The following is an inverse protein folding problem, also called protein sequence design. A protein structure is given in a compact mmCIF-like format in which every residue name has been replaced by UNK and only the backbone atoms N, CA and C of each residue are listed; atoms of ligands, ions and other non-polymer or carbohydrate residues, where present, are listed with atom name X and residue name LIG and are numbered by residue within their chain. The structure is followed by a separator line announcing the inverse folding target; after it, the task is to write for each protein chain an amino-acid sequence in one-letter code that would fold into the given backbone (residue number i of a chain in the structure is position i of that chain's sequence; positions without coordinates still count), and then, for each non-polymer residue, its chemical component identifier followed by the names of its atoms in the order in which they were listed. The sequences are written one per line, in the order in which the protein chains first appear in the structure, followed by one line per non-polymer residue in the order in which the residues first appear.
data_IF_720414225274
#
_entry.id   IF_720414225274
#
_cell.length_a   1.000
_cell.length_b   1.000
_cell.length_c   1.000
_cell.angle_alpha   90.00
_cell.angle_beta   90.00
_cell.angle_gamma   90.00
#
_symmetry.space_group_name_H-M   'P 1'
#
loop_
_entity.id
_entity.type
_entity.pdbx_description
1 polymer ?
#
# COMPACT_ATOMS: atom_id res chain seq x y z
N UNK A 1 -31.25 -60.07 -34.73
CA UNK A 1 -31.02 -60.11 -33.42
C UNK A 1 -30.31 -59.15 -32.49
N UNK A 2 -31.46 -58.59 -31.56
CA UNK A 2 -31.23 -58.18 -30.48
C UNK A 2 -30.04 -57.79 -29.77
N UNK A 3 -29.65 -56.86 -28.82
CA UNK A 3 -30.72 -56.24 -28.02
C UNK A 3 -29.76 -55.87 -26.93
N UNK A 4 -29.65 -54.63 -26.26
CA UNK A 4 -29.92 -53.83 -25.18
C UNK A 4 -28.96 -53.34 -24.81
N UNK A 5 -28.98 -52.01 -24.75
CA UNK A 5 -29.43 -51.09 -23.20
C UNK A 5 -28.62 -51.39 -22.27
N UNK A 6 -27.77 -50.56 -21.72
CA UNK A 6 -28.54 -49.58 -20.43
C UNK A 6 -27.68 -48.07 -20.39
N UNK A 7 -28.14 -47.10 -20.76
CA UNK A 7 -27.12 -45.61 -20.06
C UNK A 7 -27.23 -45.76 -18.71
N UNK A 8 -26.50 -45.31 -18.04
CA UNK A 8 -26.36 -44.36 -16.86
C UNK A 8 -25.85 -43.11 -17.21
N UNK A 9 -26.33 -42.18 -17.09
CA UNK A 9 -26.39 -40.36 -16.71
C UNK A 9 -26.06 -40.34 -15.23
N UNK A 10 -24.79 -39.59 -14.75
CA UNK A 10 -24.73 -39.12 -13.67
C UNK A 10 -23.74 -37.75 -13.98
N UNK A 11 -24.16 -36.84 -14.17
CA UNK A 11 -23.35 -35.24 -14.38
C UNK A 11 -23.88 -34.84 -13.29
N UNK A 12 -22.87 -34.82 -12.80
CA UNK A 12 -22.59 -33.99 -11.11
C UNK A 12 -22.13 -32.73 -11.34
N UNK A 13 -23.04 -31.52 -11.75
CA UNK A 13 -22.29 -30.27 -11.80
C UNK A 13 -22.22 -29.72 -10.71
N UNK A 14 -21.01 -29.88 -10.16
CA UNK A 14 -20.86 -28.95 -8.73
C UNK A 14 -19.55 -28.01 -9.43
N UNK A 15 -20.33 -26.77 -9.85
CA UNK A 15 -19.39 -25.64 -9.81
C UNK A 15 -20.21 -24.58 -8.39
N UNK A 16 -19.15 -24.86 -7.59
CA UNK A 16 -19.53 -24.29 -6.49
C UNK A 16 -17.89 -23.67 -6.54
N UNK A 17 -18.51 -21.77 -7.17
CA UNK A 17 -17.13 -21.29 -6.83
C UNK A 17 -17.23 -21.34 -5.42
N UNK A 18 -15.77 -20.63 -5.21
CA UNK A 18 -15.53 -20.50 -3.59
C UNK A 18 -16.43 -19.21 -3.13
N UNK A 19 -17.17 -18.69 -2.04
CA UNK A 19 -17.38 -17.05 -1.76
C UNK A 19 -16.18 -16.40 -0.97
N UNK A 20 -16.25 -15.25 -2.05
CA UNK A 20 -15.31 -14.57 -2.26
C UNK A 20 -15.46 -13.55 -0.88
N UNK A 21 -13.95 -13.50 -0.20
CA UNK A 21 -14.34 -12.96 1.27
C UNK A 21 -14.65 -11.82 1.54
N UNK A 22 -15.39 -11.53 0.87
CA UNK A 22 -16.43 -9.28 0.55
C UNK A 22 -17.79 -10.51 1.04
N UNK A 23 -18.13 -11.65 0.84
CA UNK A 23 -19.75 -12.04 1.42
C UNK A 23 -19.71 -12.24 2.85
N UNK A 24 -18.53 -12.52 3.26
CA UNK A 24 -18.56 -13.06 5.41
C UNK A 24 -18.71 -12.01 5.77
N UNK A 25 -18.10 -10.87 5.34
CA UNK A 25 -17.97 -9.20 6.15
C UNK A 25 -19.39 -8.93 6.36
N UNK A 26 -20.12 -9.05 4.91
CA UNK A 26 -21.46 -8.62 5.15
C UNK A 26 -22.48 -9.60 5.65
N UNK A 27 -22.39 -10.71 5.66
CA UNK A 27 -23.04 -11.56 7.04
C UNK A 27 -22.84 -11.32 8.55
N UNK A 28 -22.03 -11.12 9.15
CA UNK A 28 -21.25 -10.90 10.22
C UNK A 28 -21.72 -9.45 10.56
N UNK A 29 -22.01 -8.13 9.80
CA UNK A 29 -22.80 -7.26 10.73
C UNK A 29 -24.21 -7.47 10.54
N UNK A 30 -24.68 -8.11 9.68
CA UNK A 30 -26.14 -8.19 9.86
C UNK A 30 -26.66 -9.18 11.20
N UNK A 31 -25.67 -10.41 11.37
CA UNK A 31 -25.98 -11.17 12.40
C UNK A 31 -25.25 -10.25 13.89
N UNK A 32 -24.79 -9.59 14.13
CA UNK A 32 -24.05 -8.75 14.99
C UNK A 32 -25.56 -7.89 15.97
N UNK A 33 -26.34 -7.30 14.45
CA UNK A 33 -27.56 -6.65 15.00
C UNK A 33 -28.72 -7.01 15.24
N UNK A 34 -28.45 -8.40 15.41
CA UNK A 34 -29.91 -9.18 15.54
C UNK A 34 -29.86 -9.68 17.07
N UNK A 35 -28.64 -9.11 17.82
CA UNK A 35 -28.23 -10.02 19.14
C UNK A 35 -28.56 -8.77 20.24
N UNK A 36 -28.68 -7.55 19.83
CA UNK A 36 -29.02 -6.32 20.74
C UNK A 36 -30.53 -5.76 21.06
N UNK A 37 -31.25 -6.33 20.54
CA UNK A 37 -32.41 -6.20 20.66
C UNK A 37 -33.02 -6.56 22.17
N UNK A 38 -32.88 -6.34 23.11
CA UNK A 38 -33.34 -6.42 24.31
C UNK A 38 -34.50 -5.28 24.75
N UNK A 39 -35.96 -6.04 25.24
CA UNK A 39 -36.87 -5.30 25.30
C UNK A 39 -36.84 -4.40 26.62
N UNK A 40 -37.53 -3.19 25.85
CA UNK A 40 -37.79 -1.74 26.84
C UNK A 40 -38.47 -2.28 28.25
N UNK A 41 -37.61 -1.50 28.55
CA UNK A 41 -38.61 -1.36 30.02
C UNK A 41 -38.40 0.43 30.06
N UNK A 42 -39.35 1.30 29.86
CA UNK A 42 -39.84 2.63 30.15
C UNK A 42 -39.24 3.11 31.26
N UNK A 43 -38.09 3.27 31.76
CA UNK A 43 -37.73 5.01 32.69
C UNK A 43 -37.33 6.34 32.23
N UNK A 44 -37.87 7.15 32.72
CA UNK A 44 -37.13 8.27 32.56
C UNK A 44 -35.72 9.64 32.41
N UNK A 45 -36.06 10.42 31.41
CA UNK A 45 -35.20 11.14 30.34
C UNK A 45 -34.10 11.52 32.00
N UNK A 46 -32.85 11.27 31.35
CA UNK A 46 -31.55 11.45 31.59
C UNK A 46 -31.16 11.54 30.32
N UNK A 47 -31.16 12.97 29.64
CA UNK A 47 -30.23 13.16 28.37
C UNK A 47 -28.77 12.89 29.26
N UNK A 48 -28.43 11.67 28.82
CA UNK A 48 -26.79 11.54 29.02
C UNK A 48 -26.34 11.76 27.11
N UNK A 49 -26.00 13.18 26.73
CA UNK A 49 -25.05 13.07 25.74
C UNK A 49 -24.22 12.06 25.74
N UNK A 50 -25.06 10.67 24.71
CA UNK A 50 -23.98 9.87 24.32
C UNK A 50 -22.74 10.35 23.22
N UNK A 51 -21.61 10.57 24.10
CA UNK A 51 -20.08 11.11 23.55
C UNK A 51 -20.10 10.40 21.84
N UNK A 52 -20.60 10.29 20.74
CA UNK A 52 -20.54 9.61 19.68
C UNK A 52 -18.84 9.09 19.55
N UNK A 53 -18.93 7.79 19.72
CA UNK A 53 -17.59 7.73 19.97
C UNK A 53 -17.07 8.29 18.36
N UNK A 54 -15.52 8.60 18.54
CA UNK A 54 -15.28 8.98 16.86
C UNK A 54 -14.50 7.59 16.35
N UNK A 55 -14.64 7.16 14.92
CA UNK A 55 -14.59 6.15 14.35
C UNK A 55 -13.03 6.30 14.66
N UNK A 56 -12.41 5.08 14.65
CA UNK A 56 -11.66 4.75 14.59
C UNK A 56 -10.39 5.65 13.91
N UNK A 57 -10.60 5.80 12.61
CA UNK A 57 -9.58 5.84 11.58
C UNK A 57 -9.44 7.65 11.77
N UNK A 58 -10.61 8.47 12.84
CA UNK A 58 -10.59 9.72 12.45
C UNK A 58 -9.56 9.79 13.58
N UNK A 59 -9.49 9.35 15.03
CA UNK A 59 -8.58 9.49 15.96
C UNK A 59 -7.17 8.89 16.02
N UNK A 60 -7.37 7.78 14.94
CA UNK A 60 -6.12 7.33 14.48
C UNK A 60 -5.36 8.73 13.31
N UNK A 61 -5.85 9.32 12.59
CA UNK A 61 -5.35 10.37 11.92
C UNK A 61 -5.16 12.08 12.78
N UNK A 62 -5.96 11.76 13.63
CA UNK A 62 -5.52 12.85 14.88
C UNK A 62 -4.18 12.86 15.71
N UNK A 63 -3.50 11.13 15.23
CA UNK A 63 -1.94 10.69 15.92
C UNK A 63 -1.18 11.52 14.72
N UNK A 64 -1.23 12.09 13.91
CA UNK A 64 -0.70 12.62 12.91
C UNK A 64 -0.21 11.35 12.16
N UNK A 65 -0.47 10.09 12.23
CA UNK A 65 0.22 8.75 11.53
C UNK A 65 -1.08 8.41 10.46
N UNK A 66 -0.29 7.77 9.16
CA UNK A 66 -0.84 7.41 8.01
C UNK A 66 -0.61 5.64 7.78
N UNK A 67 -1.11 4.69 7.56
CA UNK A 67 -0.88 3.64 7.14
C UNK A 67 -1.03 3.39 5.73
N UNK A 68 -0.40 3.11 5.08
CA UNK A 68 -0.19 2.65 3.58
C UNK A 68 0.13 1.46 3.40
N UNK A 69 -0.76 0.46 2.96
CA UNK A 69 -1.01 -0.99 2.90
C UNK A 69 -1.50 -1.83 1.76
N UNK A 70 -1.44 -2.54 1.30
CA UNK A 70 -1.61 -3.65 -0.49
C UNK A 70 -1.35 -2.56 -1.28
N UNK A 71 -1.88 -3.10 -2.45
CA UNK A 71 -1.43 -2.61 -3.64
C UNK A 71 -1.61 -1.52 -4.57
N UNK A 72 -0.71 -0.35 -4.20
CA UNK A 72 -0.69 1.01 -5.01
C UNK A 72 -1.44 1.09 -5.93
N UNK A 73 -2.44 1.83 -6.23
CA UNK A 73 -3.64 2.01 -7.22
C UNK A 73 -4.28 3.43 -6.78
N UNK A 74 -5.12 3.96 -7.51
CA UNK A 74 -5.24 5.55 -7.57
C UNK A 74 -6.67 5.51 -6.41
N UNK A 75 -7.06 4.63 -6.05
CA UNK A 75 -8.13 5.18 -4.84
C UNK A 75 -7.39 5.47 -3.06
N UNK A 76 -6.30 4.27 -3.37
CA UNK A 76 -5.00 4.28 -2.48
C UNK A 76 -4.51 5.81 -1.99
N UNK A 77 -3.92 6.16 -3.45
CA UNK A 77 -3.01 7.13 -3.91
C UNK A 77 -4.27 8.24 -3.49
N UNK A 78 -5.32 8.53 -4.14
CA UNK A 78 -6.17 9.69 -3.83
C UNK A 78 -6.84 9.66 -2.22
N UNK A 79 -6.66 8.53 -1.18
CA UNK A 79 -6.54 8.37 0.21
C UNK A 79 -5.56 8.99 0.57
N UNK A 80 -4.53 8.53 0.98
CA UNK A 80 -3.37 9.44 1.10
C UNK A 80 -2.91 10.61 1.03
N UNK A 81 -3.48 11.38 -0.21
CA UNK A 81 -2.83 12.08 -0.53
C UNK A 81 -3.70 13.26 -0.38
N UNK A 82 -4.92 12.82 0.57
CA UNK A 82 -6.06 13.71 1.20
C UNK A 82 -5.99 13.60 2.63
N UNK A 83 -5.25 12.56 3.13
CA UNK A 83 -4.58 12.63 4.65
C UNK A 83 -3.37 13.19 4.94
N UNK A 84 -2.60 13.77 4.26
CA UNK A 84 -1.62 14.35 3.91
C UNK A 84 -1.48 15.53 3.33
N UNK A 85 -2.71 16.18 2.78
CA UNK A 85 -3.07 17.50 2.39
C UNK A 85 -3.30 17.72 3.65
N UNK A 86 -4.55 16.92 4.16
CA UNK A 86 -5.63 17.83 5.79
C UNK A 86 -3.99 17.42 6.85
N UNK A 87 -3.19 16.82 7.45
CA UNK A 87 -2.65 16.74 8.15
C UNK A 87 -1.56 18.01 8.66
N UNK A 88 -1.19 18.24 6.87
CA UNK A 88 -0.44 19.85 6.76
C UNK A 88 -1.09 20.61 6.63
N UNK A 89 -2.59 20.61 6.39
CA UNK A 89 -3.31 22.09 6.84
C UNK A 89 -3.51 22.47 8.27
N UNK A 90 -3.49 21.42 9.32
CA UNK A 90 -3.53 21.57 10.50
C UNK A 90 -2.38 22.02 11.76
N UNK A 91 -0.88 21.53 11.17
CA UNK A 91 0.16 22.20 12.07
C UNK A 91 1.15 21.69 10.74
N UNK A 92 2.56 22.16 11.17
CA UNK A 92 3.37 21.55 10.55
C UNK A 92 4.33 20.42 11.37
N UNK A 93 3.78 19.91 12.40
CA UNK A 93 3.95 19.04 13.00
C UNK A 93 5.06 17.85 12.44
N UNK A 94 5.57 16.46 12.19
CA UNK A 94 5.70 16.01 11.94
C UNK A 94 4.67 14.10 11.57
N UNK A 95 4.82 14.19 10.26
CA UNK A 95 4.18 12.89 10.13
C UNK A 95 4.68 11.61 9.87
N UNK A 96 4.38 10.16 10.30
CA UNK A 96 4.38 9.41 10.65
C UNK A 96 4.03 8.46 9.42
N UNK A 97 4.29 7.91 8.65
CA UNK A 97 3.68 6.94 7.46
C UNK A 97 4.41 5.65 7.21
N UNK A 98 3.34 4.49 7.87
CA UNK A 98 3.93 3.16 7.72
C UNK A 98 3.84 2.93 6.23
N UNK A 99 4.55 1.85 6.05
CA UNK A 99 4.32 1.19 4.70
C UNK A 99 4.62 -0.42 4.43
N UNK A 100 3.81 -0.34 4.03
CA UNK A 100 3.42 -2.46 4.10
C UNK A 100 3.01 -2.82 2.45
N UNK A 101 3.35 -2.78 1.40
CA UNK A 101 3.12 -3.16 0.01
C UNK A 101 3.65 -3.44 -0.74
N UNK A 102 3.33 -4.33 -1.36
CA UNK A 102 3.85 -4.92 -2.60
C UNK A 102 4.09 -3.90 -4.15
N UNK A 103 3.67 -2.62 -3.53
CA UNK A 103 3.75 -1.99 -4.81
C UNK A 103 2.63 -2.02 -5.73
N UNK A 104 2.54 -1.77 -7.06
CA UNK A 104 1.29 -1.59 -7.94
C UNK A 104 1.55 -0.41 -9.17
N UNK A 105 0.84 0.35 -9.41
CA UNK A 105 0.68 1.55 -10.01
C UNK A 105 2.14 2.60 -10.27
N UNK A 106 2.28 2.58 -10.87
CA UNK A 106 3.42 3.35 -10.76
C UNK A 106 3.02 5.09 -11.20
N UNK A 107 1.88 4.83 -11.52
CA UNK A 107 1.89 6.74 -11.74
C UNK A 107 1.00 6.94 -10.22
N UNK A 108 0.14 6.30 -9.84
CA UNK A 108 -0.45 6.90 -8.37
C UNK A 108 0.96 5.95 -7.34
N UNK A 109 1.70 5.94 -7.57
CA UNK A 109 3.37 5.72 -6.84
C UNK A 109 3.28 7.09 -6.71
N UNK A 110 3.58 7.57 -8.39
CA UNK A 110 4.33 8.97 -8.14
C UNK A 110 3.83 10.13 -7.92
N UNK A 111 2.17 9.98 -7.97
CA UNK A 111 1.26 10.93 -6.89
C UNK A 111 1.28 11.06 -5.48
N UNK A 112 1.18 9.63 -4.62
CA UNK A 112 2.29 9.69 -3.28
C UNK A 112 3.36 10.42 -3.20
N UNK A 113 4.45 9.75 -4.22
CA UNK A 113 5.52 10.49 -4.04
C UNK A 113 5.47 11.88 -4.18
N UNK A 114 5.39 12.54 -4.93
CA UNK A 114 5.04 14.11 -4.94
C UNK A 114 4.59 15.19 -4.27
N UNK A 115 2.81 14.32 -3.26
CA UNK A 115 2.57 14.96 -2.52
C UNK A 115 3.58 14.74 -1.12
N UNK A 116 3.78 14.18 -0.42
CA UNK A 116 4.68 14.04 0.32
C UNK A 116 6.27 14.93 0.21
N UNK A 117 6.30 14.78 -0.97
CA UNK A 117 7.44 16.19 -1.29
C UNK A 117 6.80 17.49 -1.59
N UNK A 118 5.50 17.82 -1.90
CA UNK A 118 4.71 18.87 -1.78
C UNK A 118 4.23 19.81 -0.28
N UNK A 119 3.72 18.71 1.08
CA UNK A 119 3.71 19.08 1.97
C UNK A 119 4.94 19.67 2.54
N UNK A 120 4.46 20.67 3.90
CA UNK A 120 5.87 21.50 4.42
C UNK A 120 5.76 20.71 5.92
N UNK A 121 5.09 20.05 6.29
CA UNK A 121 4.92 19.02 7.39
C UNK A 121 6.02 17.75 7.12
N UNK A 122 7.05 17.64 8.37
CA UNK A 122 8.78 16.90 7.60
C UNK A 122 7.36 15.37 7.70
N UNK A 123 7.82 14.93 6.85
CA UNK A 123 6.98 13.14 6.77
C UNK A 123 8.20 12.23 7.08
N UNK A 124 8.30 11.30 7.60
CA UNK A 124 8.78 10.59 8.20
C UNK A 124 8.33 8.59 7.77
N UNK A 125 9.03 7.82 7.36
CA UNK A 125 8.69 6.86 6.42
C UNK A 125 8.99 5.37 7.16
N UNK A 126 8.75 5.13 7.51
CA UNK A 126 8.43 3.93 8.25
C UNK A 126 7.94 2.09 7.58
N UNK A 127 9.12 1.29 6.82
CA UNK A 127 9.21 0.40 6.32
C UNK A 127 8.64 -0.90 7.11
N UNK A 128 7.35 -1.41 7.09
CA UNK A 128 7.23 -2.66 7.68
C UNK A 128 6.78 -3.93 6.85
N UNK A 129 7.21 -5.42 7.37
CA UNK A 129 6.97 -5.84 6.18
C UNK A 129 7.49 -5.85 4.94
N UNK A 130 6.72 -5.55 3.90
CA UNK A 130 6.87 -5.67 2.93
C UNK A 130 7.04 -4.42 1.74
N UNK A 131 8.50 -4.02 1.08
CA UNK A 131 8.11 -2.49 0.50
C UNK A 131 9.12 -2.52 -0.41
N UNK A 132 8.07 -3.08 -2.21
CA UNK A 132 8.29 -3.39 -2.79
C UNK A 132 7.80 -2.44 -4.44
N UNK A 133 8.72 -2.36 -5.18
CA UNK A 133 8.23 -1.66 -6.61
C UNK A 133 8.06 -0.21 -6.22
N UNK A 134 6.42 0.07 -6.46
CA UNK A 134 6.23 1.34 -6.40
C UNK A 134 6.43 1.69 -4.72
N UNK A 135 5.88 0.86 -4.20
CA UNK A 135 6.10 1.43 -2.96
C UNK A 135 8.18 1.54 -2.01
N UNK A 136 8.60 0.90 -3.13
CA UNK A 136 10.21 1.52 -2.87
C UNK A 136 10.21 2.99 -3.51
N UNK A 137 9.74 3.70 -4.42
CA UNK A 137 9.94 4.70 -4.83
C UNK A 137 8.88 5.68 -4.29
N UNK A 138 7.49 5.25 -3.14
CA UNK A 138 6.78 6.19 -2.45
C UNK A 138 8.07 6.40 -1.17
N UNK A 139 8.89 5.42 -0.64
CA UNK A 139 9.99 5.50 0.71
C UNK A 139 11.03 6.41 0.20
N UNK A 140 11.31 6.38 -0.97
CA UNK A 140 12.58 7.29 -1.75
C UNK A 140 12.01 9.07 -1.76
N UNK A 141 10.70 9.12 -1.62
CA UNK A 141 9.86 10.87 -1.34
C UNK A 141 10.57 11.76 -0.33
N UNK A 142 11.64 11.28 0.66
CA UNK A 142 11.77 12.02 1.82
C UNK A 142 13.52 11.72 1.75
N UNK A 143 14.47 12.52 2.48
CA UNK A 143 15.58 12.18 2.90
C UNK A 143 16.29 11.24 3.17
N UNK A 144 17.19 10.57 3.30
CA UNK A 144 17.78 9.61 3.71
C UNK A 144 17.06 9.43 5.74
N UNK A 145 17.30 10.17 6.46
CA UNK A 145 17.60 10.44 7.35
C UNK A 145 15.77 10.23 7.99
N UNK A 146 14.99 10.59 7.10
CA UNK A 146 13.66 9.73 7.16
C UNK A 146 13.04 8.92 6.89
N UNK A 147 13.58 7.84 6.24
CA UNK A 147 13.50 6.32 5.81
C UNK A 147 14.41 5.65 6.82
N UNK A 148 12.94 4.71 8.03
CA UNK A 148 13.32 3.66 8.99
C UNK A 148 12.87 2.52 8.42
N UNK A 149 13.09 1.60 8.78
CA UNK A 149 12.81 0.25 8.93
C UNK A 149 12.38 -0.66 9.86
N UNK A 150 11.57 -0.77 10.14
CA UNK A 150 11.94 -2.55 11.52
C UNK A 150 12.48 -3.73 11.08
N UNK A 151 12.47 -4.48 11.81
CA UNK A 151 13.68 -5.49 12.05
C UNK A 151 13.25 -6.73 10.74
N UNK A 152 12.14 -6.63 10.61
CA UNK A 152 11.47 -7.68 9.73
C UNK A 152 10.83 -7.29 8.53
N UNK A 153 11.52 -5.93 7.91
CA UNK A 153 11.06 -5.49 6.63
C UNK A 153 12.17 -5.77 5.69
N UNK A 154 11.36 -6.25 4.38
CA UNK A 154 12.16 -6.49 3.08
C UNK A 154 12.09 -5.75 2.07
N UNK A 155 12.87 -5.49 1.28
CA UNK A 155 12.57 -4.41 0.67
C UNK A 155 12.82 -4.78 -0.86
N UNK A 156 12.31 -4.69 -1.89
CA UNK A 156 12.29 -4.50 -3.20
C UNK A 156 12.73 -3.85 -4.62
N UNK A 157 13.26 -3.61 -5.32
CA UNK A 157 13.65 -2.82 -6.30
C UNK A 157 13.87 -3.76 -7.51
N UNK A 158 13.34 -3.10 -8.81
CA UNK A 158 13.07 -3.60 -9.76
C UNK A 158 12.83 -2.74 -10.67
N UNK A 159 13.34 -2.84 -12.40
CA UNK A 159 12.39 -2.00 -13.86
C UNK A 159 10.72 -2.73 -13.42
N UNK A 160 10.18 -1.14 -13.83
CA UNK A 160 8.63 -1.58 -14.54
C UNK A 160 7.83 -2.32 -15.05
N UNK A 161 6.82 -3.14 -14.59
CA UNK A 161 6.38 -4.17 -15.08
C UNK A 161 5.52 -3.63 -16.40
N UNK A 162 5.13 -4.12 -17.09
CA UNK A 162 4.03 -3.90 -17.76
C UNK A 162 4.10 -4.60 -19.05
N UNK A 163 2.57 -3.86 -19.99
CA UNK A 163 2.14 -5.01 -21.26
C UNK A 163 0.90 -4.36 -22.29
N UNK A 164 1.52 -4.12 -23.29
CA UNK A 164 0.43 -3.74 -24.53
C UNK A 164 -0.53 -4.61 -25.64
N UNK A 165 -1.14 -4.23 -26.24
CA UNK A 165 -1.75 -5.09 -27.22
C UNK A 165 -1.81 -4.07 -28.07
N UNK A 166 -1.64 -3.87 -29.44
CA UNK A 166 -1.83 -2.51 -30.28
C UNK A 166 -1.68 -2.76 -31.39
N UNK A 167 -1.08 -1.96 -32.45
CA UNK A 167 -0.96 -2.09 -33.83
C UNK A 167 0.88 -1.43 -33.18
N UNK A 168 1.45 -2.10 -34.30
CA UNK A 168 3.33 -1.74 -33.94
C UNK A 168 3.62 -0.72 -33.77
N UNK A 169 2.76 0.51 -34.02
CA UNK A 169 3.00 1.76 -34.01
C UNK A 169 3.19 2.00 -32.10
N UNK A 170 1.71 1.68 -31.69
CA UNK A 170 1.76 2.47 -30.46
C UNK A 170 2.47 1.04 -29.28
N UNK A 171 2.52 -0.14 -30.28
CA UNK A 171 3.79 -0.44 -29.22
C UNK A 171 5.18 -0.18 -29.19
N UNK A 172 5.38 0.18 -29.76
CA UNK A 172 7.02 1.19 -30.29
C UNK A 172 6.50 2.35 -29.38
N UNK A 173 5.54 3.12 -29.29
CA UNK A 173 5.09 4.68 -28.21
C UNK A 173 4.94 3.73 -26.97
N UNK A 174 4.90 2.81 -26.32
CA UNK A 174 4.28 2.51 -25.18
C UNK A 174 5.81 1.61 -24.96
N UNK A 175 7.07 1.19 -25.23
CA UNK A 175 8.12 1.04 -24.92
C UNK A 175 9.11 2.11 -24.73
N UNK A 176 9.03 2.94 -25.45
CA UNK A 176 9.94 4.02 -25.66
C UNK A 176 8.95 4.96 -24.02
N UNK A 177 7.97 4.61 -24.04
CA UNK A 177 7.82 5.27 -22.67
C UNK A 177 7.94 4.84 -21.45
N UNK A 178 7.44 3.52 -21.43
CA UNK A 178 8.27 2.40 -20.36
C UNK A 178 10.18 2.50 -19.92
N UNK A 179 10.67 2.82 -21.36
CA UNK A 179 12.27 3.27 -20.57
C UNK A 179 12.61 4.68 -20.27
N UNK A 180 11.28 5.23 -20.64
CA UNK A 180 11.71 6.78 -20.06
C UNK A 180 11.44 6.81 -17.93
N UNK A 181 10.14 5.76 -18.26
CA UNK A 181 9.78 5.60 -16.48
C UNK A 181 11.00 5.43 -16.10
N UNK A 182 11.56 3.78 -16.51
CA UNK A 182 12.50 3.16 -15.92
C UNK A 182 14.12 4.04 -15.38
N UNK A 183 14.46 5.02 -16.66
CA UNK A 183 15.67 5.90 -16.13
C UNK A 183 14.93 7.08 -15.08
N UNK A 184 13.89 7.37 -15.23
CA UNK A 184 13.20 8.22 -13.93
C UNK A 184 13.43 7.56 -12.99
N UNK A 185 13.55 6.70 -12.78
CA UNK A 185 12.89 5.70 -11.37
C UNK A 185 14.63 5.26 -11.25
N UNK A 186 15.15 4.82 -12.08
CA UNK A 186 16.78 4.25 -11.68
C UNK A 186 17.59 5.65 -11.01
N UNK A 187 17.09 7.03 -11.92
CA UNK A 187 17.63 8.08 -11.14
C UNK A 187 17.01 8.54 -9.75
N UNK A 188 15.60 8.16 -9.54
CA UNK A 188 15.40 8.50 -8.45
C UNK A 188 16.31 7.57 -6.91
N UNK A 189 16.46 6.30 -7.99
CA UNK A 189 16.99 5.58 -6.62
C UNK A 189 18.49 5.84 -6.42
N UNK A 190 19.17 6.32 -7.21
CA UNK A 190 20.85 6.55 -7.51
C UNK A 190 21.31 7.91 -6.61
N UNK A 191 19.67 9.09 -6.72
CA UNK A 191 20.43 10.20 -6.25
C UNK A 191 19.53 10.20 -4.80
N UNK A 192 18.78 9.20 -4.44
CA UNK A 192 18.24 8.85 -2.85
C UNK A 192 19.11 8.33 -2.11
N UNK A 193 19.69 7.00 -2.96
CA UNK A 193 20.95 6.51 -1.94
C UNK A 193 22.13 6.69 -1.95
N UNK A 194 22.78 7.04 -3.19
CA UNK A 194 23.99 7.99 -3.35
C UNK A 194 24.43 6.54 -4.36
N UNK A 195 23.87 4.94 -4.56
CA UNK A 195 24.12 4.20 -5.11
C UNK A 195 24.67 5.07 -6.94
N UNK A 196 25.59 4.79 -7.41
CA UNK A 196 25.89 4.60 -8.61
C UNK A 196 25.08 4.59 -9.84
N UNK A 197 24.70 5.39 -10.48
CA UNK A 197 23.25 4.97 -11.92
C UNK A 197 23.28 3.76 -12.65
N UNK A 198 24.66 3.40 -13.33
CA UNK A 198 25.04 2.24 -13.36
C UNK A 198 24.73 1.29 -12.68
N UNK A 199 25.16 0.59 -11.18
CA UNK A 199 25.00 0.00 -10.67
C UNK A 199 23.39 -0.15 -10.68
N UNK A 200 22.85 0.70 -10.05
CA UNK A 200 21.42 1.03 -9.88
C UNK A 200 20.56 0.48 -10.68
N UNK A 201 21.01 0.41 -11.77
CA UNK A 201 20.27 0.06 -13.65
C UNK A 201 21.01 -1.22 -13.82
N UNK A 202 21.80 -1.79 -13.49
CA UNK A 202 22.02 -3.51 -13.15
C UNK A 202 21.40 -3.98 -12.17
N UNK A 203 21.22 -4.08 -11.00
CA UNK A 203 20.20 -3.60 -9.90
C UNK A 203 19.02 -4.16 -10.01
N UNK A 204 17.95 -2.83 -11.02
CA UNK A 204 16.98 -3.02 -11.29
C UNK A 204 15.86 -3.63 -11.99
N UNK A 205 17.52 -4.50 -13.22
CA UNK A 205 17.05 -5.65 -14.79
C UNK A 205 16.22 -6.31 -13.92
N UNK A 206 16.54 -6.87 -13.07
CA UNK A 206 15.34 -8.03 -12.47
C UNK A 206 15.39 -7.53 -10.81
N UNK A 207 14.13 -8.82 -9.88
CA UNK A 207 13.85 -8.68 -8.85
C UNK A 207 15.16 -8.30 -7.81
N UNK A 208 15.39 -7.61 -7.15
CA UNK A 208 16.63 -7.28 -6.23
C UNK A 208 16.12 -7.37 -4.75
N UNK A 209 16.09 -8.22 -4.50
CA UNK A 209 15.58 -8.36 -2.85
C UNK A 209 16.33 -8.15 -1.97
N UNK A 210 16.45 -7.03 -0.79
CA UNK A 210 17.27 -6.45 -0.06
C UNK A 210 16.49 -7.06 1.35
N UNK A 211 16.93 -7.32 2.80
CA UNK A 211 16.25 -7.35 3.74
C UNK A 211 17.18 -6.03 4.64
N UNK A 212 16.31 -5.95 5.66
CA UNK A 212 16.33 -4.08 6.26
C UNK A 212 17.96 -4.03 6.56
N UNK A 213 19.41 -4.67 6.89
CA UNK A 213 20.56 -4.82 7.11
C UNK A 213 21.33 -4.29 5.93
N UNK A 214 20.62 -4.76 5.06
CA UNK A 214 21.13 -4.86 3.38
C UNK A 214 20.52 -3.46 2.80
N UNK A 215 19.39 -3.01 3.51
CA UNK A 215 18.61 -1.79 2.85
C UNK A 215 19.40 -0.19 3.06
N UNK A 216 19.97 -0.22 4.37
CA UNK A 216 20.35 0.41 5.07
C UNK A 216 22.09 0.71 4.51
N UNK A 217 23.00 -0.64 4.27
CA UNK A 217 24.15 -0.65 3.15
C UNK A 217 23.75 0.12 2.12
N UNK A 218 22.55 -0.72 1.50
CA UNK A 218 22.20 0.32 0.23
C UNK A 218 21.83 1.78 -0.19
N UNK A 219 21.39 2.03 1.29
CA UNK A 219 20.86 3.42 1.38
C UNK A 219 19.44 3.76 1.38
N UNK A 220 19.01 2.85 0.94
CA UNK A 220 17.35 2.67 1.10
C UNK A 220 16.75 3.21 2.28
N UNK A 221 17.19 3.10 3.51
CA UNK A 221 16.67 3.38 4.61
C UNK A 221 18.31 3.89 5.67
N UNK A 222 17.76 4.60 7.07
CA UNK A 222 18.86 5.23 7.33
C UNK A 222 19.24 4.51 8.77
N UNK A 223 18.34 4.03 9.44
CA UNK A 223 18.16 2.88 10.64
C UNK A 223 17.10 2.19 10.36
N UNK A 224 16.94 1.03 11.37
CA UNK A 224 16.64 0.16 11.63
C UNK A 224 16.17 0.19 13.44
N UNK A 225 14.84 0.47 13.96
CA UNK A 225 14.20 1.03 14.77
C UNK A 225 13.37 -0.60 15.55
N UNK A 226 13.38 -1.28 16.73
CA UNK A 226 12.91 -2.15 17.44
C UNK A 226 11.36 -1.28 17.76
N UNK A 227 11.61 -0.25 18.52
CA UNK A 227 11.04 0.61 19.36
C UNK A 227 10.48 2.03 19.57
N UNK A 228 9.20 2.42 19.59
CA UNK A 228 8.49 3.61 19.30
C UNK A 228 9.35 4.59 19.36
N UNK A 229 9.91 4.59 21.06
CA UNK A 229 10.92 5.97 21.04
C UNK A 229 12.39 6.28 20.35
N UNK A 230 12.77 5.07 19.71
CA UNK A 230 13.41 5.57 18.68
C UNK A 230 13.33 6.52 17.68
N UNK A 231 12.15 6.97 17.37
CA UNK A 231 11.49 7.82 16.26
C UNK A 231 11.53 9.00 16.13
N UNK A 232 12.31 9.50 17.57
CA UNK A 232 12.78 11.34 17.57
C UNK A 232 14.19 11.01 16.81
#
# INVERSE_FOLDING_TARGET
MSGNKIANKFMINNTLSPPTFFNIFIYMDKTIKSIYTAPHFDDEEEEKKQKKEEPFADRFLKTRQIILTGEINKELADGIARQLLILDSESNDPIYMYIDSPGGDVDAGFAIYDVIRFVKSPVYLIGMGLIASAATLVLLAVPKERRIGLPNSRYLIHQPLGGMRGVATDIEIYAKDMEKIRAKLNKIIADATGTPLDQVTKDTDRDYWLDADESVKYGLISKIITKREELK
#
